data_IF_660940847169
#
_entry.id   IF_660940847169
#
_cell.length_a   1.000
_cell.length_b   1.000
_cell.length_c   1.000
_cell.angle_alpha   90.00
_cell.angle_beta   90.00
_cell.angle_gamma   90.00
#
_symmetry.space_group_name_H-M   'P 1'
#
loop_
_entity.id
_entity.type
_entity.pdbx_description
1 polymer ?
#
# COMPACT_ATOMS: atom_id res chain seq x y z
N UNK A 1 -7.93 -6.45 17.06
CA UNK A 1 -7.58 -7.72 15.77
C UNK A 1 -6.40 -7.87 15.28
N UNK A 2 -5.47 -8.63 15.22
CA UNK A 2 -4.50 -8.89 14.91
C UNK A 2 -4.48 -7.64 13.67
N UNK A 3 -3.41 -7.57 13.49
CA UNK A 3 -3.32 -6.23 12.67
C UNK A 3 -2.55 -7.17 11.06
N UNK A 4 -3.58 -7.16 10.53
CA UNK A 4 -3.14 -7.18 8.86
C UNK A 4 -2.15 -6.77 8.37
N UNK A 5 -0.94 -7.51 7.93
CA UNK A 5 0.23 -6.98 7.59
C UNK A 5 -0.32 -6.64 5.82
N UNK A 6 0.14 -5.83 5.24
CA UNK A 6 -0.15 -5.53 3.56
C UNK A 6 1.30 -5.38 2.87
N UNK A 7 1.86 -6.08 1.62
CA UNK A 7 2.63 -6.04 1.45
C UNK A 7 3.09 -5.53 -0.20
N UNK A 8 3.73 -4.39 -0.38
CA UNK A 8 4.26 -3.79 -1.59
C UNK A 8 5.08 -4.03 -2.17
N UNK A 9 5.95 -4.66 -3.45
CA UNK A 9 6.82 -4.55 -3.95
C UNK A 9 6.96 -4.13 -5.18
N UNK A 10 8.07 -3.43 -5.60
CA UNK A 10 8.41 -2.85 -6.88
C UNK A 10 10.05 -3.07 -7.18
N UNK A 11 10.37 -3.71 -8.10
CA UNK A 11 11.64 -4.09 -8.41
C UNK A 11 11.70 -3.47 -10.04
N UNK A 12 12.72 -2.54 -10.04
CA UNK A 12 12.83 -1.36 -10.96
C UNK A 12 14.77 -1.61 -11.47
N UNK A 13 14.85 -1.36 -12.22
CA UNK A 13 16.37 -1.13 -12.68
C UNK A 13 17.61 -2.03 -11.79
N UNK A 14 17.33 -2.81 -11.04
CA UNK A 14 18.10 -3.28 -10.33
C UNK A 14 17.49 -2.84 -8.33
N UNK A 15 16.93 -2.07 -8.92
CA UNK A 15 16.10 -1.45 -7.40
C UNK A 15 15.25 -1.78 -6.69
N UNK A 16 15.31 -2.00 -5.65
CA UNK A 16 13.51 -3.05 -4.97
C UNK A 16 13.07 -1.76 -4.00
N UNK A 17 12.25 -1.84 -3.98
CA UNK A 17 11.09 -1.01 -2.76
C UNK A 17 10.24 -1.89 -2.18
N UNK A 18 10.46 -2.36 -1.12
CA UNK A 18 9.22 -2.88 -0.43
C UNK A 18 8.10 -2.22 0.54
N UNK A 19 7.28 -1.95 0.42
CA UNK A 19 6.48 -0.81 1.85
C UNK A 19 5.72 -2.32 2.38
N UNK A 20 5.89 -2.18 3.75
CA UNK A 20 5.07 -2.93 4.31
C UNK A 20 4.43 -2.15 5.83
N UNK A 21 3.06 -2.45 5.56
CA UNK A 21 2.09 -1.10 6.68
C UNK A 21 1.26 -2.44 6.80
N UNK A 22 0.19 -1.82 7.96
CA UNK A 22 -0.59 -2.34 8.73
C UNK A 22 -2.05 -1.45 7.81
N UNK A 23 -3.59 -2.13 7.74
CA UNK A 23 -4.43 -1.46 7.26
C UNK A 23 -5.21 0.03 8.16
N UNK A 24 -4.01 0.11 9.20
CA UNK A 24 -4.61 1.83 9.36
C UNK A 24 -3.48 2.30 9.27
N UNK A 25 -2.56 2.10 8.70
CA UNK A 25 -1.26 2.82 7.86
C UNK A 25 -1.37 3.31 6.60
N UNK A 26 -2.70 3.06 6.13
CA UNK A 26 -2.86 3.04 4.55
C UNK A 26 -2.47 4.49 3.97
N UNK A 27 -2.91 5.92 4.85
CA UNK A 27 -2.65 7.15 4.67
C UNK A 27 -1.23 7.82 4.82
N UNK A 28 -0.60 6.95 5.79
CA UNK A 28 0.50 7.42 5.87
C UNK A 28 1.97 6.36 4.70
N UNK A 29 1.19 5.33 4.01
CA UNK A 29 1.96 4.38 2.85
C UNK A 29 1.23 5.52 1.84
N UNK A 30 0.57 5.97 1.27
CA UNK A 30 0.35 6.93 0.68
C UNK A 30 1.13 8.39 0.58
N UNK A 31 1.40 8.67 1.80
CA UNK A 31 2.53 9.96 1.86
C UNK A 31 3.82 9.32 1.76
N UNK A 32 4.35 8.19 1.65
CA UNK A 32 5.81 7.72 2.11
C UNK A 32 5.77 7.29 0.35
N UNK A 33 5.09 6.95 -0.06
CA UNK A 33 5.14 6.60 -1.46
C UNK A 33 5.03 8.21 -2.56
N UNK A 34 4.85 9.27 -2.13
CA UNK A 34 4.51 10.58 -2.78
C UNK A 34 6.50 11.03 -2.14
N UNK A 35 6.91 10.55 -1.01
CA UNK A 35 8.22 11.33 -1.05
C UNK A 35 9.14 10.23 -1.35
N UNK A 36 9.18 9.62 -1.59
CA UNK A 36 10.04 8.51 -2.65
C UNK A 36 10.10 9.02 -3.96
N UNK A 37 8.84 9.33 -4.33
CA UNK A 37 9.16 9.85 -5.90
C UNK A 37 9.49 11.21 -5.83
N UNK A 38 9.47 11.69 -5.03
CA UNK A 38 9.85 13.39 -4.87
C UNK A 38 11.52 13.57 -4.83
N UNK A 39 12.11 12.30 -3.86
CA UNK A 39 13.72 12.16 -3.95
C UNK A 39 14.56 11.82 -5.06
N UNK A 40 14.94 12.68 -5.82
CA UNK A 40 15.85 12.44 -6.85
C UNK A 40 17.10 11.55 -6.77
N UNK A 41 17.14 11.08 -5.62
CA UNK A 41 18.55 9.96 -5.26
C UNK A 41 18.02 8.68 -5.55
N UNK A 42 16.22 8.29 -5.89
CA UNK A 42 15.79 7.36 -5.80
C UNK A 42 15.57 7.31 -7.59
N UNK A 43 15.94 5.72 -8.40
CA UNK A 43 15.23 5.02 -9.30
C UNK A 43 13.37 5.37 -9.00
N UNK A 44 13.02 5.65 -8.35
CA UNK A 44 11.27 5.77 -7.77
C UNK A 44 10.62 6.80 -8.08
N UNK A 45 9.85 6.99 -8.91
CA UNK A 45 9.35 7.98 -9.90
C UNK A 45 7.87 8.25 -9.57
N UNK A 46 7.51 9.58 -9.65
CA UNK A 46 6.17 9.88 -9.93
C UNK A 46 4.73 8.66 -10.39
N UNK A 47 5.06 8.31 -11.28
CA UNK A 47 4.44 7.15 -12.53
C UNK A 47 4.49 6.02 -11.23
N UNK A 48 5.81 5.58 -11.14
CA UNK A 48 5.45 4.44 -10.01
C UNK A 48 4.50 4.84 -8.46
N UNK A 49 4.73 6.02 -7.95
CA UNK A 49 3.99 5.85 -6.87
C UNK A 49 2.78 6.44 -7.23
N UNK A 50 2.02 6.38 -8.29
CA UNK A 50 0.75 6.85 -8.45
C UNK A 50 0.02 5.38 -9.07
N UNK A 51 1.12 4.57 -9.84
CA UNK A 51 0.53 2.85 -9.83
C UNK A 51 0.62 2.09 -8.48
N UNK A 52 1.22 2.72 -7.25
CA UNK A 52 1.28 1.80 -6.12
C UNK A 52 0.22 2.33 -5.15
N UNK A 53 0.19 3.87 -5.19
CA UNK A 53 -1.03 4.74 -4.86
C UNK A 53 -2.71 3.86 -5.18
N UNK A 54 -3.00 3.38 -6.44
CA UNK A 54 -4.16 2.55 -6.62
C UNK A 54 -3.97 1.49 -6.07
N UNK A 55 -2.93 0.66 -5.91
CA UNK A 55 -3.19 -0.99 -5.52
C UNK A 55 -3.30 -0.31 -3.68
N UNK A 56 -3.26 0.28 -3.51
CA UNK A 56 -2.86 0.59 -1.96
C UNK A 56 -4.67 1.08 -1.60
N UNK A 57 -5.21 1.78 -2.78
CA UNK A 57 -6.39 1.66 -1.92
C UNK A 57 -7.04 0.52 -2.72
N UNK A 58 -7.13 -0.06 -3.35
CA UNK A 58 -7.85 -1.24 -3.72
C UNK A 58 -7.49 -2.30 -2.42
N UNK A 59 -6.32 -2.53 -2.16
CA UNK A 59 -5.97 -3.29 -1.31
C UNK A 59 -6.86 -2.54 0.49
N UNK A 60 -7.10 -1.29 0.19
CA UNK A 60 -8.17 -0.74 1.65
C UNK A 60 -9.80 -1.54 1.41
N UNK A 61 -9.73 -1.44 -0.23
CA UNK A 61 -11.65 -1.89 -0.38
C UNK A 61 -11.66 -2.98 -0.18
N UNK A 62 -10.64 -4.25 -0.77
CA UNK A 62 -10.75 -5.42 -0.09
C UNK A 62 -11.07 -5.87 0.83
N UNK A 63 -10.00 -5.13 2.16
CA UNK A 63 -9.85 -5.26 3.65
C UNK A 63 -11.13 -5.46 3.71
N UNK A 64 -11.55 -4.13 3.71
CA UNK A 64 -12.80 -3.18 4.26
C UNK A 64 -13.97 -4.41 3.88
N UNK A 65 -14.09 -4.55 2.70
CA UNK A 65 -15.34 -5.52 2.05
C UNK A 65 -15.17 -6.88 3.05
N UNK A 66 -13.48 -7.28 2.76
CA UNK A 66 -14.40 -8.86 3.55
C UNK A 66 -14.18 -8.72 5.25
N UNK A 67 -14.04 -8.13 5.73
CA UNK A 67 -14.40 -7.65 7.33
C UNK A 67 -15.65 -7.20 7.64
N UNK A 68 -16.65 -6.42 6.66
CA UNK A 68 -17.94 -6.40 6.68
C UNK A 68 -19.05 -7.75 6.26
N UNK A 69 -18.21 -8.74 5.35
CA UNK A 69 -18.93 -10.49 5.15
C UNK A 69 -18.37 -11.16 6.45
N UNK A 70 -17.46 -11.14 6.87
CA UNK A 70 -17.72 -11.89 7.94
C UNK A 70 -18.31 -11.14 8.80
N UNK A 71 -18.30 -9.53 9.54
CA UNK A 71 -19.46 -9.56 10.19
C UNK A 71 -20.80 -10.32 10.02
N UNK A 72 -21.25 -9.96 8.94
CA UNK A 72 -22.55 -10.42 8.55
C UNK A 72 -23.25 -11.90 8.23
N UNK A 73 -21.57 -12.58 8.48
CA UNK A 73 -22.32 -13.91 8.47
C UNK A 73 -22.03 -14.53 9.76
N UNK A 74 -22.10 -13.87 10.83
CA UNK A 74 -21.74 -13.98 12.25
C UNK A 74 -23.29 -13.66 13.07
N UNK A 75 -24.24 -12.92 12.20
CA UNK A 75 -25.13 -12.55 12.96
C UNK A 75 -26.64 -13.46 12.54
#
# INVERSE_FOLDING_TARGET
MPESINVLALVKDGERYVFLYDDESHAQTLQMLGRYAADPELSFTWYDAAVLSQRVRRLKERTEARERSTYRESA
#
